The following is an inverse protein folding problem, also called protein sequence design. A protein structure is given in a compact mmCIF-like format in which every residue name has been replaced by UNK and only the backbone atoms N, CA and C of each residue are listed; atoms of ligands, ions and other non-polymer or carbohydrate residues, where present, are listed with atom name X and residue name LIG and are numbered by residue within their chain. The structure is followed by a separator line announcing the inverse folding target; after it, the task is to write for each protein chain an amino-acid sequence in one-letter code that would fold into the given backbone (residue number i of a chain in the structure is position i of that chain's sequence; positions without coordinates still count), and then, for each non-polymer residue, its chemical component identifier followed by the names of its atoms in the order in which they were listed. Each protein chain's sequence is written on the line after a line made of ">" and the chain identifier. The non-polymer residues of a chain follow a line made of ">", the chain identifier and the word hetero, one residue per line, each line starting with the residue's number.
data_IF_582434349729
#
_entry.id   IF_582434349729
#
_cell.length_a   1.000
_cell.length_b   1.000
_cell.length_c   1.000
_cell.angle_alpha   90.00
_cell.angle_beta   90.00
_cell.angle_gamma   90.00
#
_symmetry.space_group_name_H-M   'P 1'
#
loop_
_entity.id
_entity.type
_entity.pdbx_description
1 polymer ?
#
# COMPACT_ATOMS: atom_id res chain seq x y z
N UNK A 1 8.39 13.12 -15.70
CA UNK A 1 6.79 12.02 -16.12
C UNK A 1 6.19 12.23 -14.67
N UNK A 2 5.10 12.11 -14.35
CA UNK A 2 4.00 12.09 -13.37
C UNK A 2 4.63 11.08 -12.09
N UNK A 3 4.87 11.08 -10.89
CA UNK A 3 5.30 9.64 -10.40
C UNK A 3 3.92 9.24 -10.14
N UNK A 4 3.79 7.72 -10.33
CA UNK A 4 3.14 6.51 -10.42
C UNK A 4 2.21 6.31 -8.77
N UNK A 5 0.68 6.41 -8.55
CA UNK A 5 0.82 6.79 -7.38
C UNK A 5 1.03 4.89 -7.17
N UNK A 6 1.06 4.72 -5.65
CA UNK A 6 1.01 3.85 -4.60
C UNK A 6 0.03 3.39 -4.02
N UNK A 7 -0.16 2.02 -4.65
CA UNK A 7 -1.34 1.49 -3.37
C UNK A 7 -1.06 2.09 -1.73
N UNK A 8 -1.96 2.58 -1.33
CA UNK A 8 -1.35 1.97 0.47
C UNK A 8 -1.77 1.05 1.27
N UNK A 9 -2.83 0.06 0.94
CA UNK A 9 -2.93 -0.96 1.01
C UNK A 9 -2.15 -2.07 0.25
N UNK A 10 -1.95 -1.68 -0.90
CA UNK A 10 -0.91 -3.44 -1.05
C UNK A 10 1.08 -2.81 -1.36
N UNK A 11 1.41 -2.62 -0.46
CA UNK A 11 2.55 -2.33 -0.25
C UNK A 11 3.86 -3.04 -1.48
N UNK A 12 3.79 -1.85 -2.33
CA UNK A 12 4.75 -2.44 -3.15
C UNK A 12 4.46 -2.02 -4.55
N UNK A 13 3.22 -2.46 -4.83
CA UNK A 13 2.27 -2.22 -6.00
C UNK A 13 1.97 -0.37 -6.08
N UNK A 14 1.71 -0.57 -7.87
CA UNK A 14 1.23 0.91 -8.32
C UNK A 14 -0.31 0.69 -7.66
N UNK A 15 -1.04 1.75 -8.11
CA UNK A 15 -2.73 2.12 -7.90
C UNK A 15 -2.86 1.73 -8.90
N UNK A 16 -4.10 0.19 -8.76
CA UNK A 16 -4.65 -0.18 -10.06
C UNK A 16 -6.05 0.04 -10.31
N UNK A 17 -6.24 1.94 -9.69
CA UNK A 17 -8.19 2.45 -9.90
C UNK A 17 -9.03 1.43 -10.02
N UNK A 18 -8.71 0.73 -9.15
CA UNK A 18 -10.16 -0.73 -9.01
C UNK A 18 -11.69 -0.70 -8.99
N UNK A 19 -11.85 0.92 -9.04
CA UNK A 19 -13.13 0.95 -8.72
C UNK A 19 -13.39 2.52 -10.11
N UNK A 20 -14.54 2.21 -11.00
CA UNK A 20 -14.59 3.45 -11.78
C UNK A 20 -14.46 4.74 -11.73
N UNK A 21 -14.25 5.64 -11.96
CA UNK A 21 -13.85 6.79 -11.87
C UNK A 21 -13.09 7.37 -11.29
N UNK A 22 -11.79 6.30 -10.18
CA UNK A 22 -11.11 6.59 -9.74
C UNK A 22 -9.74 7.53 -10.66
N UNK A 23 -9.34 8.33 -9.54
CA UNK A 23 -8.44 8.44 -10.50
C UNK A 23 -6.84 8.59 -9.30
N UNK A 24 -6.90 8.33 -8.91
CA UNK A 24 -5.88 7.77 -7.25
C UNK A 24 -6.47 7.02 -6.29
N UNK A 25 -5.40 6.94 -4.76
CA UNK A 25 -5.45 6.20 -3.95
C UNK A 25 -7.23 6.56 -3.01
N UNK A 26 -6.55 8.67 -3.47
CA UNK A 26 -8.09 9.30 -2.47
C UNK A 26 -9.47 8.81 -2.53
N UNK A 27 -9.19 8.24 -4.52
CA UNK A 27 -11.28 7.62 -4.39
C UNK A 27 -11.27 5.89 -4.03
N UNK A 28 -10.23 5.68 -3.17
CA UNK A 28 -10.56 4.36 -2.72
C UNK A 28 -11.35 4.43 -1.39
N UNK A 29 -12.68 3.61 -1.60
CA UNK A 29 -13.17 3.64 -0.34
C UNK A 29 -12.32 2.55 0.72
N UNK A 30 -11.49 1.48 0.28
CA UNK A 30 -10.91 0.77 1.23
C UNK A 30 -9.97 1.55 2.14
N UNK A 31 -9.28 2.58 1.14
CA UNK A 31 -8.29 3.26 1.81
C UNK A 31 -9.40 4.25 2.61
N UNK A 32 -10.16 4.67 2.47
CA UNK A 32 -11.25 5.41 3.41
C UNK A 32 -11.60 5.17 4.59
N UNK A 33 -12.09 3.44 4.45
CA UNK A 33 -12.20 2.60 6.02
C UNK A 33 -10.36 2.77 6.75
N UNK A 34 -9.73 2.11 6.18
CA UNK A 34 -8.93 1.81 6.75
C UNK A 34 -8.12 3.33 7.53
N UNK A 35 -7.84 4.33 6.73
CA UNK A 35 -7.70 5.46 7.58
C UNK A 35 -8.89 5.88 8.62
N UNK A 36 -9.89 5.75 8.42
CA UNK A 36 -11.14 6.10 9.35
C UNK A 36 -10.47 5.45 11.22
N UNK A 37 -10.10 3.84 10.88
CA UNK A 37 -10.25 3.07 12.00
C UNK A 37 -8.40 2.75 12.38
N UNK A 38 -8.69 3.24 13.67
CA UNK A 38 -6.94 3.78 14.64
C UNK A 38 -6.26 1.94 14.52
N UNK A 39 -7.62 0.99 14.86
CA UNK A 39 -6.69 0.05 14.60
C UNK A 39 -6.40 -1.05 13.26
N UNK A 40 -7.21 -0.37 12.16
CA UNK A 40 -6.73 -0.59 10.96
C UNK A 40 -5.50 -0.17 10.21
N UNK A 41 -5.72 0.88 10.90
CA UNK A 41 -4.12 2.11 10.76
C UNK A 41 -2.91 1.41 11.05
N UNK A 42 -2.88 0.79 12.48
CA UNK A 42 -2.11 0.21 13.11
C UNK A 42 -1.85 -0.81 11.75
N UNK A 43 -2.63 -1.95 12.06
CA UNK A 43 -2.23 -2.77 11.49
C UNK A 43 -1.72 -3.10 9.77
N UNK A 44 -1.85 -2.02 9.30
CA UNK A 44 -1.37 -1.60 7.77
C UNK A 44 0.13 -1.24 8.23
N UNK A 45 0.07 -0.15 8.78
CA UNK A 45 1.76 -0.08 9.10
C UNK A 45 2.69 -1.31 9.76
N UNK A 46 2.27 -1.99 10.72
CA UNK A 46 2.75 -3.55 10.92
C UNK A 46 2.63 -4.72 9.71
N UNK A 47 1.86 -4.59 9.12
CA UNK A 47 1.59 -5.08 7.68
C UNK A 47 3.28 -4.90 6.89
N UNK A 48 3.10 -3.24 6.50
CA UNK A 48 4.05 -2.81 5.88
C UNK A 48 5.52 -2.63 6.01
N UNK A 49 5.82 -2.63 7.70
CA UNK A 49 6.83 -3.39 8.42
C UNK A 49 7.87 -4.67 7.71
N UNK A 50 6.62 -5.59 8.17
CA UNK A 50 6.56 -7.40 7.83
C UNK A 50 7.54 -7.27 6.41
N UNK A 51 6.48 -6.40 5.24
CA UNK A 51 7.28 -6.86 3.86
C UNK A 51 8.50 -6.38 3.62
N UNK A 52 8.57 -4.82 4.07
CA UNK A 52 9.60 -4.49 3.83
C UNK A 52 10.92 -5.02 4.82
N UNK A 53 10.54 -5.77 5.62
CA UNK A 53 11.66 -6.89 6.26
C UNK A 53 11.74 -7.80 5.31
N UNK A 54 10.77 -8.48 4.75
CA UNK A 54 11.00 -9.59 3.79
C UNK A 54 11.49 -9.00 2.33
N UNK A 55 11.21 -7.81 2.11
CA UNK A 55 12.19 -7.37 1.05
C UNK A 55 13.76 -7.49 1.33
N UNK A 56 13.91 -7.10 2.38
CA UNK A 56 15.61 -6.88 2.63
C UNK A 56 16.46 -8.35 2.81
N UNK A 57 15.45 -9.17 3.14
CA UNK A 57 16.06 -10.78 3.47
C UNK A 57 16.18 -11.25 2.26
N UNK A 58 15.27 -10.87 0.93
CA UNK A 58 14.98 -10.88 -0.45
C UNK A 58 16.14 -10.56 -1.35
N UNK A 59 16.70 -9.57 -1.11
CA UNK A 59 17.69 -8.44 -1.39
C UNK A 59 19.14 -9.06 -1.05
N UNK A 60 19.26 -9.75 0.26
CA UNK A 60 20.19 -10.07 0.85
C UNK A 60 21.06 -11.84 0.11
N UNK A 61 19.71 -12.55 -0.21
CA UNK A 61 20.32 -13.60 -0.76
C UNK A 61 20.75 -13.74 -2.45
N UNK A 62 20.79 -12.61 -3.22
CA UNK A 62 21.11 -12.16 -4.19
C UNK A 62 22.02 -12.14 -4.68
N UNK A 63 23.03 -11.92 -4.03
CA UNK A 63 24.37 -11.78 -3.87
C UNK A 63 25.46 -13.24 -4.09
#
# INVERSE_FOLDING_TARGET
>A
MPVEPKCPIRYGDPCSLCVPGATGPQDCQLVALVRDDPELMELRREMIARKKGENRSRGASNN
#
